data_IF_316912033440
#
_entry.id   IF_316912033440
#
_cell.length_a   1.000
_cell.length_b   1.000
_cell.length_c   1.000
_cell.angle_alpha   90.00
_cell.angle_beta   90.00
_cell.angle_gamma   90.00
#
_symmetry.space_group_name_H-M   'P 1'
#
loop_
_entity.id
_entity.type
_entity.pdbx_description
1 polymer ?
#
# COMPACT_ATOMS: atom_id res chain seq x y z
N UNK A 1 3.40 2.67 0.11
CA UNK A 1 3.80 2.85 -1.37
C UNK A 1 4.65 3.95 -1.46
N UNK A 2 4.86 4.99 -0.54
CA UNK A 2 6.23 5.71 -0.09
C UNK A 2 7.70 5.59 -0.10
N UNK A 3 7.58 4.24 0.14
CA UNK A 3 9.01 3.57 0.28
C UNK A 3 9.26 2.57 -1.46
N UNK A 4 7.94 2.62 -1.92
CA UNK A 4 8.42 2.16 -4.07
C UNK A 4 8.57 3.14 -4.64
N UNK A 5 8.02 4.39 -3.70
CA UNK A 5 8.46 5.85 -4.66
C UNK A 5 9.83 6.43 -4.48
N UNK A 6 9.87 6.17 -3.08
CA UNK A 6 11.49 6.37 -2.84
C UNK A 6 12.98 5.47 -3.81
N UNK A 7 12.31 4.01 -4.33
CA UNK A 7 13.22 3.42 -4.68
C UNK A 7 13.18 3.79 -6.77
N UNK A 8 11.58 3.82 -7.17
CA UNK A 8 11.48 4.53 -8.42
C UNK A 8 12.28 5.94 -8.64
N UNK A 9 12.54 6.68 -7.66
CA UNK A 9 12.92 8.04 -7.99
C UNK A 9 14.15 7.93 -8.53
N UNK A 10 14.06 8.90 -9.76
CA UNK A 10 15.48 9.33 -10.77
C UNK A 10 15.21 10.39 -11.47
N UNK A 11 16.37 11.14 -11.34
CA UNK A 11 16.57 11.92 -12.28
C UNK A 11 16.19 11.81 -13.97
N UNK A 12 16.14 10.83 -14.33
CA UNK A 12 15.59 10.56 -15.69
C UNK A 12 13.48 10.05 -15.77
N UNK A 13 13.41 9.95 -13.97
CA UNK A 13 12.03 9.51 -14.23
C UNK A 13 11.00 10.97 -13.38
N UNK A 14 9.85 11.14 -14.03
CA UNK A 14 9.26 12.12 -13.23
C UNK A 14 7.97 11.20 -12.87
N UNK A 15 8.20 11.13 -11.31
CA UNK A 15 7.08 10.93 -10.46
C UNK A 15 6.46 12.08 -9.54
N UNK A 16 4.72 11.87 -9.88
CA UNK A 16 3.74 12.94 -9.93
C UNK A 16 2.91 12.16 -8.54
N UNK A 17 2.51 13.07 -7.66
CA UNK A 17 1.35 12.19 -6.44
C UNK A 17 0.02 13.06 -6.36
N UNK A 18 -0.69 12.56 -6.10
CA UNK A 18 -1.98 13.07 -5.73
C UNK A 18 -2.71 12.28 -4.06
N UNK A 19 -2.65 13.36 -3.49
CA UNK A 19 -2.63 12.71 -1.84
C UNK A 19 -3.90 13.36 -0.57
N UNK A 20 -4.26 13.01 0.09
CA UNK A 20 -5.34 13.28 1.20
C UNK A 20 -5.33 12.91 2.53
N UNK A 21 -4.66 13.36 3.50
CA UNK A 21 -2.91 14.30 3.20
C UNK A 21 -1.77 13.92 2.47
N UNK A 22 -0.65 14.73 2.29
CA UNK A 22 0.84 14.32 1.85
C UNK A 22 1.40 14.28 3.65
N UNK A 23 1.55 12.72 3.83
CA UNK A 23 2.48 12.29 5.07
C UNK A 23 3.42 13.13 5.56
N UNK A 24 4.79 12.89 4.37
CA UNK A 24 5.63 13.73 4.37
C UNK A 24 6.30 13.89 3.32
N UNK A 25 7.22 15.05 3.24
CA UNK A 25 7.99 15.58 1.72
C UNK A 25 8.83 14.54 1.46
N UNK A 26 8.70 13.90 -0.16
CA UNK A 26 9.48 13.61 -0.79
C UNK A 26 10.29 13.72 -1.75
N UNK A 27 11.80 14.18 -1.12
CA UNK A 27 12.86 15.34 -2.50
C UNK A 27 12.83 14.36 -3.58
N UNK A 28 12.59 14.95 -4.67
CA UNK A 28 12.60 14.81 -6.28
C UNK A 28 11.53 14.35 -6.74
N UNK A 29 10.32 14.46 -5.80
CA UNK A 29 8.84 13.95 -6.14
C UNK A 29 7.64 15.40 -6.45
N UNK A 30 7.19 15.15 -7.51
CA UNK A 30 6.08 16.46 -7.16
C UNK A 30 4.67 16.42 -6.66
N UNK A 31 4.67 16.41 -5.29
CA UNK A 31 3.26 15.97 -4.37
C UNK A 31 2.15 17.19 -4.52
N UNK A 32 1.17 16.77 -4.87
CA UNK A 32 0.16 17.73 -5.02
C UNK A 32 -1.21 17.32 -4.03
N UNK A 33 -1.22 18.38 -3.05
CA UNK A 33 -2.43 17.41 -2.31
C UNK A 33 -3.64 18.19 -2.52
N UNK A 34 -4.92 17.26 -2.09
CA UNK A 34 -6.40 17.24 -2.46
C UNK A 34 -6.70 18.86 -1.44
N UNK A 35 -7.65 19.58 -2.09
CA UNK A 35 -8.14 20.75 -1.21
C UNK A 35 -9.45 20.98 -1.57
N UNK A 36 -10.40 20.23 -1.20
CA UNK A 36 -12.23 20.35 -1.32
C UNK A 36 -12.47 21.95 -1.35
N UNK A 37 -11.61 22.54 -0.27
CA UNK A 37 -12.43 23.97 -0.58
C UNK A 37 -11.96 24.92 -2.06
N UNK A 38 -10.99 24.52 -2.23
CA UNK A 38 -10.53 24.88 -3.78
C UNK A 38 -10.76 24.15 -5.03
N UNK A 39 -11.81 22.88 -4.62
CA UNK A 39 -12.50 22.32 -5.60
C UNK A 39 -11.31 21.55 -6.18
N UNK A 40 -10.03 21.21 -5.89
CA UNK A 40 -8.97 20.05 -6.15
C UNK A 40 -9.33 18.81 -5.20
N UNK A 41 -9.98 17.86 -5.81
CA UNK A 41 -10.38 16.73 -6.02
C UNK A 41 -9.55 15.94 -6.19
N UNK A 42 -8.91 14.59 -6.01
CA UNK A 42 -8.55 13.31 -6.70
C UNK A 42 -8.36 13.55 -8.07
N UNK A 43 -9.56 13.20 -8.59
CA UNK A 43 -9.82 13.32 -10.10
C UNK A 43 -9.81 14.42 -10.70
N UNK A 44 -9.55 15.68 -9.89
CA UNK A 44 -8.99 16.74 -10.99
C UNK A 44 -7.68 16.83 -10.57
N UNK A 45 -6.71 16.67 -9.52
CA UNK A 45 -5.41 16.36 -9.41
C UNK A 45 -4.83 15.35 -10.30
N UNK A 46 -4.99 14.60 -10.48
CA UNK A 46 -5.10 13.06 -11.27
C UNK A 46 -5.19 13.96 -12.91
N UNK A 47 -6.09 14.02 -13.73
CA UNK A 47 -5.80 15.27 -14.85
C UNK A 47 -5.01 16.34 -14.89
N UNK A 48 -4.32 16.70 -13.76
CA UNK A 48 -3.61 17.97 -13.73
C UNK A 48 -2.10 17.14 -13.87
N UNK A 49 -1.78 16.48 -13.25
CA UNK A 49 -0.73 15.97 -13.11
C UNK A 49 -0.35 15.17 -14.35
N UNK A 50 -1.13 14.06 -14.73
CA UNK A 50 -1.23 13.71 -15.99
C UNK A 50 -0.70 14.20 -17.34
N UNK A 51 -0.88 16.36 -17.22
CA UNK A 51 -0.67 16.69 -18.17
C UNK A 51 0.71 17.63 -18.13
N UNK A 52 1.22 16.88 -17.33
CA UNK A 52 3.08 17.49 -16.75
C UNK A 52 4.10 16.04 -17.00
N UNK A 53 3.30 14.91 -18.19
CA UNK A 53 4.78 14.12 -18.31
C UNK A 53 5.11 13.38 -17.45
N UNK A 54 3.95 13.02 -16.76
CA UNK A 54 4.70 12.10 -15.92
C UNK A 54 5.02 10.61 -16.32
N UNK A 55 6.12 9.82 -15.95
CA UNK A 55 5.99 8.30 -15.98
C UNK A 55 5.78 6.98 -15.17
N UNK A 56 5.53 8.01 -13.82
CA UNK A 56 4.62 7.10 -12.06
C UNK A 56 3.64 8.27 -11.63
N UNK A 57 2.87 7.51 -11.93
CA UNK A 57 1.63 8.41 -11.00
C UNK A 57 1.59 7.77 -9.63
N UNK A 58 1.18 8.66 -8.33
CA UNK A 58 0.26 7.73 -7.18
C UNK A 58 -0.86 8.73 -7.14
N UNK A 59 -1.62 8.20 -6.96
CA UNK A 59 -3.22 8.58 -6.28
C UNK A 59 -3.17 8.03 -4.84
N UNK A 60 -3.20 8.81 -3.86
CA UNK A 60 -3.22 8.55 -2.47
C UNK A 60 -4.18 7.19 -2.07
N UNK A 61 -5.25 7.42 -2.81
CA UNK A 61 -6.32 6.43 -2.83
C UNK A 61 -7.37 6.59 -3.89
N UNK A 62 -8.27 5.61 -4.13
CA UNK A 62 -9.82 5.47 -4.76
C UNK A 62 -10.25 5.33 -4.58
N UNK A 63 -11.72 6.03 -4.93
CA UNK A 63 -12.70 6.22 -3.44
C UNK A 63 -13.79 6.41 -4.72
N UNK A 64 -14.03 6.63 -5.63
CA UNK A 64 -14.97 6.83 -6.67
C UNK A 64 -14.75 6.52 -8.12
N UNK A 65 -15.52 6.32 -8.79
CA UNK A 65 -15.49 5.49 -9.99
C UNK A 65 -14.71 6.76 -11.03
N UNK A 66 -14.75 7.80 -10.68
CA UNK A 66 -14.13 9.02 -11.80
C UNK A 66 -12.92 8.58 -11.58
N UNK A 67 -12.59 8.65 -10.82
CA UNK A 67 -10.74 8.55 -9.91
C UNK A 67 -10.25 7.55 -10.76
N UNK A 68 -10.97 6.36 -10.75
CA UNK A 68 -10.85 4.81 -10.96
C UNK A 68 -10.68 4.99 -12.22
N UNK A 69 -11.46 5.36 -13.19
CA UNK A 69 -11.59 5.66 -15.23
C UNK A 69 -10.49 6.10 -14.89
N UNK A 70 -10.01 7.27 -14.35
CA UNK A 70 -9.04 8.05 -15.09
C UNK A 70 -7.44 7.35 -14.91
N UNK A 71 -7.26 6.83 -13.59
CA UNK A 71 -6.27 6.19 -13.62
C UNK A 71 -6.18 4.72 -14.19
N UNK A 72 -7.05 4.01 -14.64
CA UNK A 72 -7.22 3.05 -15.65
C UNK A 72 -6.91 3.63 -16.75
N UNK A 73 -7.31 4.46 -17.56
CA UNK A 73 -7.02 5.34 -18.75
C UNK A 73 -5.84 5.36 -18.56
N UNK A 74 -5.53 6.15 -17.66
CA UNK A 74 -3.69 6.54 -17.62
C UNK A 74 -2.66 5.23 -17.67
N UNK A 75 -2.90 4.18 -17.53
CA UNK A 75 -2.18 2.59 -16.66
C UNK A 75 -2.47 2.29 -18.62
N UNK A 76 -3.50 2.76 -19.35
CA UNK A 76 -3.63 2.03 -20.41
C UNK A 76 -2.75 2.57 -21.71
N UNK A 77 -2.41 4.35 -21.52
CA UNK A 77 -1.83 4.93 -22.09
C UNK A 77 0.22 5.00 -21.69
N UNK A 78 0.17 4.21 -20.38
CA UNK A 78 1.72 3.67 -20.14
C UNK A 78 2.25 4.25 -19.43
N UNK A 79 1.50 5.09 -18.40
CA UNK A 79 1.69 5.59 -17.09
C UNK A 79 1.87 3.98 -16.10
N UNK A 80 3.13 4.41 -15.27
CA UNK A 80 3.17 3.90 -13.82
C UNK A 80 1.56 4.33 -13.17
N UNK A 81 0.69 3.64 -12.49
CA UNK A 81 -0.33 3.84 -11.47
C UNK A 81 -0.47 2.94 -10.52
N UNK A 82 0.05 3.92 -9.47
CA UNK A 82 0.48 3.28 -7.79
C UNK A 82 -1.06 4.01 -6.99
N UNK A 83 -2.23 3.02 -6.45
CA UNK A 83 -2.76 3.90 -5.59
C UNK A 83 -3.36 3.01 -4.53
N UNK A 84 -3.64 3.40 -3.70
CA UNK A 84 -4.38 2.29 -2.53
C UNK A 84 -5.83 2.33 -3.02
N UNK A 85 -6.34 0.90 -2.05
CA UNK A 85 -8.00 0.84 -1.77
C UNK A 85 -8.08 0.64 -0.86
N UNK A 86 -9.32 0.48 0.15
CA UNK A 86 -9.62 -0.03 1.43
C UNK A 86 -10.59 -1.21 1.01
N UNK A 87 -9.64 -2.44 1.21
CA UNK A 87 -10.26 -3.48 1.25
C UNK A 87 -9.44 -4.25 1.39
N UNK A 88 -9.90 -5.89 2.44
CA UNK A 88 -9.48 -6.66 3.46
C UNK A 88 -8.54 -7.98 2.85
N UNK A 89 -8.64 -7.68 1.43
CA UNK A 89 -7.89 -8.58 0.62
C UNK A 89 -7.60 -8.46 -0.24
N UNK A 90 -6.10 -9.23 -1.11
CA UNK A 90 -5.43 -8.18 -2.55
C UNK A 90 -6.85 -8.62 -3.65
N UNK A 91 -7.64 -9.82 -3.69
CA UNK A 91 -8.87 -10.23 -4.39
C UNK A 91 -9.89 -9.38 -3.95
N UNK A 92 -10.60 -9.27 -2.87
CA UNK A 92 -11.31 -7.61 -2.77
C UNK A 92 -11.14 -6.19 -3.41
N UNK A 93 -9.81 -5.95 -3.57
CA UNK A 93 -9.49 -4.80 -4.44
C UNK A 93 -9.89 -5.03 -5.58
N UNK A 94 -10.05 -5.69 -6.78
CA UNK A 94 -10.19 -6.27 -7.48
C UNK A 94 -12.36 -6.27 -8.15
N UNK A 95 -12.55 -6.98 -6.82
CA UNK A 95 -14.33 -6.72 -6.47
C UNK A 95 -14.63 -5.27 -6.41
N UNK A 96 -13.46 -4.33 -5.21
CA UNK A 96 -13.87 -3.30 -5.29
C UNK A 96 -14.15 -2.36 -6.24
N UNK A 97 -13.28 -2.46 -7.68
CA UNK A 97 -13.24 -1.92 -8.64
C UNK A 97 -14.38 -1.95 -9.17
N UNK A 98 -14.82 -3.13 -9.52
CA UNK A 98 -15.64 -3.42 -10.13
C UNK A 98 -17.34 -2.80 -9.37
N UNK A 99 -17.28 -2.88 -8.58
CA UNK A 99 -18.34 -2.62 -7.69
C UNK A 99 -18.52 -0.97 -7.66
N UNK A 100 -17.09 -0.12 -7.98
CA UNK A 100 -17.46 1.61 -8.52
C UNK A 100 -17.94 1.15 -9.84
N UNK A 101 -17.90 0.22 -10.64
CA UNK A 101 -18.35 0.42 -12.17
C UNK A 101 -17.37 0.35 -13.45
N UNK A 102 -15.63 0.08 -12.64
CA UNK A 102 -14.57 -0.30 -13.55
C UNK A 102 -14.98 -1.66 -14.15
N UNK A 103 -14.87 -1.74 -15.40
CA UNK A 103 -15.37 -2.27 -16.38
C UNK A 103 -14.20 -4.41 -16.18
N UNK A 104 -14.49 -4.97 -16.09
CA UNK A 104 -13.58 -5.86 -15.56
C UNK A 104 -12.45 -6.48 -16.87
N UNK A 105 -12.38 -6.01 -18.24
CA UNK A 105 -12.01 -6.25 -19.42
C UNK A 105 -10.80 -4.90 -19.30
N UNK A 106 -11.14 -4.07 -18.69
CA UNK A 106 -9.89 -3.03 -18.13
C UNK A 106 -9.11 -2.99 -17.32
N UNK A 107 -9.61 -3.75 -16.42
CA UNK A 107 -8.99 -4.04 -15.38
C UNK A 107 -8.07 -5.52 -15.67
N UNK A 108 -8.41 -6.38 -16.06
CA UNK A 108 -7.83 -7.19 -16.77
C UNK A 108 -6.21 -6.72 -17.56
N UNK A 109 -6.34 -5.47 -18.42
CA UNK A 109 -5.28 -4.88 -19.05
C UNK A 109 -4.53 -4.06 -18.59
N UNK A 110 -5.37 -2.93 -17.25
CA UNK A 110 -4.27 -2.37 -16.60
C UNK A 110 -3.91 -2.84 -15.43
N UNK A 111 -4.32 -3.75 -15.14
CA UNK A 111 -3.76 -4.25 -13.35
C UNK A 111 -2.75 -5.22 -13.35
N UNK A 112 -1.71 -4.53 -13.18
CA UNK A 112 -0.11 -5.24 -13.22
C UNK A 112 -0.24 -6.21 -11.79
N UNK A 113 -0.49 -5.81 -10.68
CA UNK A 113 -0.69 -6.16 -9.52
C UNK A 113 -1.40 -5.82 -8.27
N UNK A 114 -1.74 -6.40 -7.07
CA UNK A 114 -2.28 -6.30 -6.04
C UNK A 114 -1.31 -7.12 -4.73
N UNK A 115 -1.07 -5.74 -3.99
CA UNK A 115 -0.72 -5.97 -2.64
C UNK A 115 -1.56 -5.58 -1.08
N UNK A 116 -1.73 -6.56 -0.45
CA UNK A 116 -2.32 -6.32 0.32
C UNK A 116 -1.46 -6.38 1.55
N UNK A 117 -1.74 -5.74 2.46
CA UNK A 117 -0.70 -5.81 4.31
C UNK A 117 -1.40 -5.92 4.90
N UNK A 118 -1.01 -6.25 6.07
CA UNK A 118 -1.79 -6.77 7.51
C UNK A 118 -0.04 -6.13 8.07
N UNK A 119 -0.86 -5.52 9.25
CA UNK A 119 0.11 -5.28 10.38
C UNK A 119 -0.14 -6.63 11.51
N UNK A 120 0.86 -7.04 11.33
CA UNK A 120 1.15 -8.19 12.85
C UNK A 120 1.68 -7.56 14.29
N UNK A 121 1.50 -8.34 15.22
CA UNK A 121 2.23 -7.96 16.48
C UNK A 121 3.81 -8.68 16.71
N UNK A 122 4.69 -8.04 16.61
CA UNK A 122 5.86 -9.01 16.98
C UNK A 122 6.25 -9.17 18.22
N UNK A 123 6.92 -10.49 18.57
CA UNK A 123 7.31 -10.87 20.06
C UNK A 123 8.37 -9.66 20.40
N UNK A 124 8.67 -9.47 21.66
CA UNK A 124 9.92 -8.37 22.08
C UNK A 124 10.77 -10.04 21.87
N UNK A 125 11.69 -8.67 21.15
CA UNK A 125 13.41 -10.32 21.37
C UNK A 125 13.61 -10.43 22.92
N UNK A 126 14.11 -9.58 23.74
CA UNK A 126 13.95 -9.63 25.56
C UNK A 126 13.60 -10.86 26.39
N UNK A 127 12.63 -11.06 25.53
CA UNK A 127 11.48 -12.30 26.46
C UNK A 127 10.81 -13.18 25.77
N UNK A 128 10.65 -13.30 24.17
CA UNK A 128 10.20 -14.62 23.91
C UNK A 128 11.38 -15.34 23.84
N UNK A 129 10.53 -16.81 24.12
CA UNK A 129 10.80 -18.00 24.42
C UNK A 129 10.92 -18.90 23.15
N UNK A 130 12.12 -19.92 22.72
CA UNK A 130 12.49 -20.72 21.59
C UNK A 130 11.79 -21.93 22.10
N UNK A 131 10.42 -22.58 21.49
CA UNK A 131 9.49 -23.54 22.08
C UNK A 131 9.60 -24.75 20.79
N UNK A 132 9.77 -25.65 20.86
CA UNK A 132 9.62 -27.33 19.79
C UNK A 132 7.90 -26.53 19.14
N UNK A 133 7.76 -26.57 17.83
CA UNK A 133 6.65 -26.75 17.23
C UNK A 133 5.58 -27.63 17.94
N UNK A 134 4.30 -27.41 17.98
CA UNK A 134 2.95 -28.20 18.45
C UNK A 134 2.86 -28.60 16.92
N UNK A 135 1.79 -30.04 16.55
CA UNK A 135 1.81 -30.92 15.92
C UNK A 135 0.90 -30.06 14.37
N UNK A 136 -0.43 -28.58 15.46
CA UNK A 136 -1.22 -28.54 14.47
C UNK A 136 0.11 -27.06 13.64
N UNK A 137 0.67 -26.58 14.49
CA UNK A 137 2.12 -25.83 13.91
C UNK A 137 2.88 -25.75 12.84
N UNK A 138 3.30 -26.99 13.18
CA UNK A 138 4.03 -28.14 12.27
C UNK A 138 3.13 -27.89 10.61
N UNK A 139 1.68 -28.77 10.18
CA UNK A 139 0.70 -28.51 9.63
C UNK A 139 0.57 -27.00 9.22
N UNK A 140 0.42 -26.55 9.94
CA UNK A 140 0.52 -24.77 9.41
C UNK A 140 1.97 -24.45 8.12
N UNK A 141 2.87 -24.87 9.25
CA UNK A 141 4.04 -24.20 8.16
C UNK A 141 4.42 -25.43 7.25
N UNK A 142 4.26 -26.37 7.14
CA UNK A 142 4.34 -27.36 6.49
C UNK A 142 5.68 -27.76 6.56
N UNK A 143 6.18 -27.96 7.93
CA UNK A 143 7.07 -28.98 8.01
C UNK A 143 7.34 -29.80 9.03
N UNK A 144 8.32 -30.65 9.03
CA UNK A 144 8.61 -31.83 9.94
C UNK A 144 9.14 -31.05 11.15
N UNK A 145 9.81 -30.68 11.07
CA UNK A 145 10.34 -29.92 12.46
C UNK A 145 10.52 -28.30 12.12
N UNK A 146 10.10 -27.35 13.19
CA UNK A 146 10.50 -26.38 13.61
C UNK A 146 10.33 -25.91 14.77
N UNK A 147 11.20 -24.77 15.40
CA UNK A 147 11.14 -23.95 16.52
C UNK A 147 10.20 -22.74 16.37
N UNK A 148 9.57 -22.52 17.75
CA UNK A 148 8.49 -21.22 17.15
C UNK A 148 8.92 -20.33 18.57
N UNK A 149 8.56 -19.33 18.58
CA UNK A 149 8.58 -18.90 19.94
C UNK A 149 6.99 -17.80 20.56
N UNK A 150 7.12 -18.37 22.06
CA UNK A 150 6.19 -18.01 22.91
C UNK A 150 6.53 -16.45 23.50
N UNK A 151 5.10 -15.90 23.91
CA UNK A 151 5.50 -14.63 24.96
C UNK A 151 5.65 -14.74 26.12
N UNK A 152 6.61 -14.70 26.92
CA UNK A 152 6.67 -14.35 28.41
C UNK A 152 6.44 -12.86 29.18
N UNK A 153 6.36 -12.11 28.53
CA UNK A 153 6.66 -10.62 29.22
C UNK A 153 7.91 -10.36 30.24
N UNK A 154 7.94 -9.07 30.00
CA UNK A 154 9.10 -8.19 30.79
C UNK A 154 9.12 -6.74 30.76
N UNK A 155 9.85 -6.43 31.65
CA UNK A 155 9.73 -4.91 32.00
C UNK A 155 9.73 -4.12 30.03
N UNK A 156 10.97 -4.52 29.76
CA UNK A 156 11.30 -3.75 28.38
C UNK A 156 10.15 -3.34 27.46
N UNK A 157 8.80 -4.36 27.43
CA UNK A 157 7.97 -4.44 26.43
C UNK A 157 6.71 -4.28 27.34
N UNK A 158 6.74 -3.57 28.71
CA UNK A 158 5.36 -3.60 29.55
C UNK A 158 4.70 -5.06 29.65
N UNK A 159 5.53 -5.95 29.76
CA UNK A 159 4.86 -7.14 30.35
C UNK A 159 3.45 -8.02 29.27
N UNK A 160 3.38 -7.29 28.35
CA UNK A 160 2.75 -7.60 26.71
C UNK A 160 3.15 -8.67 26.11
N UNK A 161 4.24 -8.52 25.93
CA UNK A 161 4.94 -9.40 24.98
C UNK A 161 5.15 -9.11 23.66
N UNK A 162 4.48 -7.84 23.65
CA UNK A 162 4.70 -7.51 22.05
C UNK A 162 5.19 -6.02 21.74
N UNK A 163 5.73 -5.80 21.02
CA UNK A 163 6.14 -4.57 20.09
C UNK A 163 5.86 -3.92 19.36
N UNK A 164 4.71 -2.90 19.18
CA UNK A 164 4.63 -2.53 17.75
C UNK A 164 5.86 -1.76 17.61
N UNK A 165 6.51 -2.68 16.38
CA UNK A 165 7.32 -2.01 15.48
C UNK A 165 6.70 -1.39 14.36
N UNK A 166 5.96 -0.17 14.50
CA UNK A 166 5.87 0.90 13.64
C UNK A 166 6.87 1.45 13.33
N UNK A 167 7.94 1.09 12.32
CA UNK A 167 8.83 2.29 11.76
C UNK A 167 8.22 3.28 11.89
N UNK A 168 8.83 4.13 12.91
CA UNK A 168 8.32 5.33 12.46
C UNK A 168 9.24 6.46 11.36
N UNK A 169 8.54 7.06 10.67
CA UNK A 169 9.47 7.64 9.91
C UNK A 169 11.01 8.85 10.25
#
# INVERSE_FOLDING_TARGET
LYGSLAELRSDVINVLTVEDPIEYSLPGIGQTQVNNKADMTFARGLRAILRQDPDVVMVGEIRDLETAEIAVQASLTGHLVMSTLHTNTAVGAITRLMDMGVEPFLLSSSLVGVLAQRLVRTLCPHCRESRPATAPELEFLQEQKAVVYSAQGCEACGHTCLLYTSPSP
#
